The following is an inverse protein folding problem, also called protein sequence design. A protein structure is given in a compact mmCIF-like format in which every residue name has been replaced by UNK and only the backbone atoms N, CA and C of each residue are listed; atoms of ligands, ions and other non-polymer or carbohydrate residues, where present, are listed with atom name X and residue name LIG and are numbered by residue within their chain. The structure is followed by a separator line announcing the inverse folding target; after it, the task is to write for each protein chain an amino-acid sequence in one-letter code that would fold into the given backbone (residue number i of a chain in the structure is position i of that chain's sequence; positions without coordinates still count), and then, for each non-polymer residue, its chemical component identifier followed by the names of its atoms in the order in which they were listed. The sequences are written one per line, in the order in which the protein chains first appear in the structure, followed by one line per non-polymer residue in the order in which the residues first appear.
data_IF_469396063367
#
_entry.id   IF_469396063367
#
_cell.length_a   1.000
_cell.length_b   1.000
_cell.length_c   1.000
_cell.angle_alpha   90.00
_cell.angle_beta   90.00
_cell.angle_gamma   90.00
#
_symmetry.space_group_name_H-M   'P 1'
#
loop_
_entity.id
_entity.type
_entity.pdbx_description
1 polymer ?
#
# COMPACT_ATOMS: atom_id res chain seq x y z
N UNK A 1 9.48 -14.81 26.35
CA UNK A 1 10.08 -13.89 24.87
C UNK A 1 9.18 -12.81 24.58
N UNK A 2 8.98 -11.79 24.26
CA UNK A 2 8.52 -10.74 23.99
C UNK A 2 7.86 -10.99 22.86
N UNK A 3 6.39 -10.80 22.87
CA UNK A 3 6.36 -10.51 21.34
C UNK A 3 6.44 -9.41 20.26
N UNK A 4 7.26 -9.01 19.13
CA UNK A 4 7.56 -8.40 18.45
C UNK A 4 6.43 -7.46 18.45
N UNK A 5 7.33 -5.81 18.59
CA UNK A 5 6.63 -4.34 18.83
C UNK A 5 6.48 -3.52 17.21
N UNK A 6 5.11 -3.52 16.56
CA UNK A 6 4.65 -3.06 15.68
C UNK A 6 4.90 -1.22 15.88
N UNK A 7 5.16 -0.40 14.85
CA UNK A 7 5.40 1.03 15.09
C UNK A 7 4.04 1.83 14.07
N UNK A 8 3.45 2.67 14.36
CA UNK A 8 1.84 2.99 14.00
C UNK A 8 2.23 4.42 14.21
N UNK A 9 1.92 5.24 12.89
CA UNK A 9 1.69 6.87 13.70
C UNK A 9 0.26 6.82 13.12
N UNK A 10 -0.17 7.70 14.54
CA UNK A 10 -1.35 7.95 14.57
C UNK A 10 -1.96 9.28 15.09
N UNK A 11 -3.08 10.27 14.52
CA UNK A 11 -3.31 11.29 15.40
C UNK A 11 -4.42 11.23 16.30
N UNK A 12 -4.31 12.44 17.21
CA UNK A 12 -5.83 12.26 18.09
C UNK A 12 -7.05 12.14 16.89
N UNK A 13 -8.01 11.86 17.17
CA UNK A 13 -9.67 11.40 16.87
C UNK A 13 -10.24 12.96 16.69
N UNK A 14 -9.90 13.89 17.85
CA UNK A 14 -9.97 15.13 17.34
C UNK A 14 -9.02 15.92 16.66
N UNK A 15 -8.61 15.68 16.20
CA UNK A 15 -7.35 16.60 14.97
C UNK A 15 -8.25 15.87 13.98
N UNK A 16 -9.11 15.20 13.60
CA UNK A 16 -9.55 14.17 12.17
C UNK A 16 -11.47 15.24 12.85
N UNK A 17 -11.82 16.52 11.80
CA UNK A 17 -13.21 16.65 12.19
C UNK A 17 -13.87 17.15 11.21
N UNK A 18 -15.55 16.94 11.19
CA UNK A 18 -16.52 17.19 9.66
C UNK A 18 -16.22 19.69 10.01
N UNK A 19 -16.05 19.44 8.87
CA UNK A 19 -15.86 21.14 8.36
C UNK A 19 -17.37 21.30 7.39
N UNK A 20 -17.76 20.21 7.12
CA UNK A 20 -19.22 20.91 6.12
C UNK A 20 -19.91 19.06 6.76
N UNK A 21 -20.97 18.69 6.66
CA UNK A 21 -21.97 17.68 7.43
C UNK A 21 -22.99 17.46 8.15
N UNK A 22 -23.75 16.92 8.22
CA UNK A 22 -24.62 16.70 9.39
C UNK A 22 -24.26 16.94 10.58
N UNK A 23 -22.59 15.99 10.95
CA UNK A 23 -21.96 15.95 11.76
C UNK A 23 -21.06 17.35 12.54
N UNK A 24 -20.70 18.56 11.76
CA UNK A 24 -20.41 19.70 11.53
C UNK A 24 -20.19 20.02 13.09
N UNK A 25 -18.59 20.26 12.88
CA UNK A 25 -17.66 20.56 13.96
C UNK A 25 -17.17 19.12 14.99
N UNK A 26 -18.03 18.08 15.06
CA UNK A 26 -17.91 16.63 15.72
C UNK A 26 -16.22 16.14 15.20
N UNK A 27 -15.84 15.54 16.16
CA UNK A 27 -14.83 14.56 15.74
C UNK A 27 -14.98 13.24 15.09
N UNK A 28 -13.97 12.75 13.72
CA UNK A 28 -14.09 11.40 13.88
C UNK A 28 -13.58 10.66 14.88
N UNK A 29 -15.01 9.87 14.85
CA UNK A 29 -15.11 9.07 15.71
C UNK A 29 -15.61 7.12 15.57
N UNK A 30 -16.46 6.68 16.59
CA UNK A 30 -16.97 5.27 16.56
C UNK A 30 -17.48 5.25 15.11
N UNK A 31 -18.03 4.20 14.24
CA UNK A 31 -19.04 4.02 13.17
C UNK A 31 -20.03 4.98 13.56
N UNK A 32 -20.98 4.45 14.61
CA UNK A 32 -22.31 5.09 14.89
C UNK A 32 -22.33 6.27 14.97
N UNK A 33 -21.28 7.42 15.52
CA UNK A 33 -20.99 8.67 15.11
C UNK A 33 -20.79 9.33 13.83
N UNK A 34 -20.30 8.84 12.81
CA UNK A 34 -20.25 9.10 11.68
C UNK A 34 -21.00 8.87 10.48
N UNK A 35 -21.86 9.88 10.01
CA UNK A 35 -22.35 10.00 8.78
C UNK A 35 -21.84 10.28 7.40
N UNK A 36 -21.88 9.14 6.44
CA UNK A 36 -21.87 9.39 4.84
C UNK A 36 -21.98 10.34 4.56
N UNK A 37 -21.49 11.28 3.29
CA UNK A 37 -21.13 12.76 2.90
C UNK A 37 -20.68 13.78 4.30
N UNK A 38 -20.30 13.51 5.27
CA UNK A 38 -19.62 14.13 6.23
C UNK A 38 -18.07 14.73 5.32
N UNK A 39 -17.95 16.07 5.46
CA UNK A 39 -15.97 16.56 4.92
C UNK A 39 -15.64 16.47 5.99
N UNK A 40 -14.49 15.64 6.17
CA UNK A 40 -13.79 15.80 7.36
C UNK A 40 -12.10 16.75 6.55
N UNK A 41 -11.12 17.19 7.80
CA UNK A 41 -10.28 17.60 7.41
C UNK A 41 -8.95 17.19 9.13
N UNK A 42 -7.89 17.00 8.03
CA UNK A 42 -6.86 17.16 9.42
C UNK A 42 -6.80 18.78 9.50
N UNK A 43 -6.45 18.64 11.22
CA UNK A 43 -6.45 20.06 11.88
C UNK A 43 -4.39 20.23 11.16
N UNK A 44 -4.17 21.42 11.21
CA UNK A 44 -2.93 21.73 9.99
C UNK A 44 -1.82 22.00 10.99
N UNK A 45 -2.59 22.14 12.81
CA UNK A 45 -1.11 21.56 13.62
C UNK A 45 -1.26 20.52 14.21
N UNK A 46 -1.83 19.80 13.36
CA UNK A 46 -2.02 18.20 13.80
C UNK A 46 -0.91 17.77 14.22
N UNK A 47 0.03 16.98 14.92
CA UNK A 47 1.54 16.24 14.39
C UNK A 47 1.32 14.45 14.84
N UNK A 48 1.37 14.00 13.84
CA UNK A 48 1.57 12.17 13.89
C UNK A 48 2.12 11.98 15.08
N UNK A 49 1.30 11.09 16.31
CA UNK A 49 1.38 10.70 17.97
C UNK A 49 2.22 9.05 17.19
N UNK A 50 3.80 8.80 17.66
CA UNK A 50 3.84 7.40 17.76
C UNK A 50 3.65 6.10 18.71
N UNK A 51 2.84 5.69 18.29
CA UNK A 51 2.12 4.47 18.64
C UNK A 51 3.20 3.32 18.60
N UNK A 52 3.35 2.54 19.69
CA UNK A 52 4.12 1.03 19.57
C UNK A 52 3.29 0.13 19.58
N UNK A 53 2.68 -0.75 18.90
CA UNK A 53 2.04 -1.55 19.29
C UNK A 53 2.69 -3.05 19.27
N UNK A 54 2.08 -4.08 20.93
CA UNK A 54 2.80 -5.52 21.16
C UNK A 54 1.37 -5.98 20.68
N UNK A 55 1.47 -7.37 20.23
CA UNK A 55 0.41 -8.44 19.90
C UNK A 55 0.46 -9.27 21.48
N UNK A 56 -0.68 -8.96 22.40
CA UNK A 56 -1.19 -9.74 23.26
C UNK A 56 -2.03 -10.75 23.03
N UNK A 57 -2.34 -12.31 22.72
CA UNK A 57 -3.53 -12.29 22.19
C UNK A 57 -4.34 -12.00 20.96
N UNK A 58 -5.83 -11.99 21.14
CA UNK A 58 -6.29 -11.20 20.35
C UNK A 58 -6.68 -9.45 19.92
N UNK A 59 -6.31 -8.95 20.98
CA UNK A 59 -6.48 -7.36 20.92
C UNK A 59 -4.78 -6.92 21.13
N UNK A 60 -4.50 -5.71 20.58
CA UNK A 60 -3.06 -4.86 20.40
C UNK A 60 -2.97 -4.54 22.24
N UNK A 61 -2.18 -4.37 22.13
CA UNK A 61 -1.38 -3.55 23.31
C UNK A 61 -0.35 -2.54 23.07
N UNK A 62 -0.34 -1.47 23.99
CA UNK A 62 0.85 -0.83 23.84
C UNK A 62 2.01 -1.10 24.51
N UNK A 63 3.28 -1.15 23.56
CA UNK A 63 4.12 -1.45 23.66
C UNK A 63 4.97 -0.34 24.02
N UNK A 64 6.79 -1.04 24.60
CA UNK A 64 7.63 0.29 24.86
C UNK A 64 8.44 1.14 23.74
N UNK A 65 8.06 2.29 24.43
CA UNK A 65 8.68 3.81 23.23
C UNK A 65 7.38 4.35 22.40
N UNK A 66 6.14 4.10 22.81
CA UNK A 66 4.74 4.80 22.76
C UNK A 66 4.88 5.80 22.94
N UNK A 67 4.55 6.91 22.48
CA UNK A 67 4.63 8.18 22.57
C UNK A 67 2.69 8.41 23.53
N UNK A 68 1.66 7.48 23.19
CA UNK A 68 0.60 7.18 23.50
C UNK A 68 0.64 5.66 24.71
N UNK A 69 0.07 6.28 25.96
CA UNK A 69 -0.30 5.20 26.51
C UNK A 69 0.73 4.39 27.22
N UNK A 70 0.64 3.72 28.54
CA UNK A 70 2.00 2.92 29.30
C UNK A 70 1.88 1.28 28.43
N UNK A 71 3.41 0.70 28.58
CA UNK A 71 3.11 -0.17 28.15
C UNK A 71 2.80 -1.40 28.84
N UNK A 72 1.73 -2.38 27.66
CA UNK A 72 1.05 -3.09 28.53
C UNK A 72 -0.93 -3.01 28.18
N UNK A 73 -0.91 -1.45 28.76
CA UNK A 73 -1.89 -0.93 28.20
C UNK A 73 -2.99 -1.72 26.68
N UNK A 74 -4.25 -1.69 27.00
CA UNK A 74 -4.99 -2.55 26.06
C UNK A 74 -5.66 -1.48 24.63
N UNK A 75 -5.28 -2.09 23.54
CA UNK A 75 -6.10 -1.35 22.56
C UNK A 75 -7.15 -2.10 21.89
N UNK A 76 -8.13 -1.07 21.05
CA UNK A 76 -9.31 -2.15 20.97
C UNK A 76 -9.30 -1.60 19.30
N UNK A 77 -9.63 -1.77 18.53
CA UNK A 77 -9.84 -1.57 16.86
C UNK A 77 -11.07 -1.48 16.78
N UNK A 78 -11.39 -0.25 16.64
CA UNK A 78 -13.48 0.10 17.08
C UNK A 78 -13.92 0.38 15.94
N UNK A 79 -13.59 0.88 15.01
CA UNK A 79 -13.96 1.38 13.36
C UNK A 79 -12.86 1.02 12.23
N UNK A 80 -13.49 1.20 10.80
CA UNK A 80 -12.62 1.28 9.84
C UNK A 80 -13.48 2.40 9.49
N UNK A 81 -13.22 3.62 8.75
CA UNK A 81 -13.59 4.63 7.75
C UNK A 81 -12.77 4.92 6.28
N UNK A 82 -13.83 4.83 5.38
CA UNK A 82 -13.26 4.85 3.90
C UNK A 82 -13.47 6.16 3.83
N UNK A 83 -12.69 7.03 3.46
CA UNK A 83 -12.77 8.72 2.93
C UNK A 83 -12.49 8.78 1.49
N UNK A 84 -13.01 9.62 0.68
CA UNK A 84 -12.41 10.34 -0.50
C UNK A 84 -11.94 12.02 -0.86
N UNK A 85 -10.79 12.01 -1.64
CA UNK A 85 -10.63 13.34 -1.90
C UNK A 85 -11.52 14.14 -3.19
N UNK A 86 -11.62 15.40 -3.36
CA UNK A 86 -12.37 16.04 -4.61
C UNK A 86 -11.57 14.88 -6.10
N UNK A 87 -10.03 15.04 -5.73
CA UNK A 87 -9.55 14.20 -6.78
C UNK A 87 -10.06 12.61 -7.22
N UNK A 88 -10.74 11.94 -6.25
CA UNK A 88 -10.77 10.46 -5.93
C UNK A 88 -9.79 9.46 -5.54
N UNK A 89 -9.36 10.06 -4.96
CA UNK A 89 -8.41 9.10 -4.07
C UNK A 89 -8.64 8.89 -2.63
N UNK A 90 -8.81 7.66 -2.20
CA UNK A 90 -9.55 7.24 -1.35
C UNK A 90 -8.56 7.27 0.37
N UNK A 91 -8.75 6.87 1.34
CA UNK A 91 -8.25 7.08 2.65
C UNK A 91 -9.05 6.07 3.30
N UNK A 92 -8.15 4.97 3.74
CA UNK A 92 -8.88 4.37 4.82
C UNK A 92 -8.26 4.51 6.36
N UNK A 93 -8.89 4.86 6.94
CA UNK A 93 -8.69 5.00 8.64
C UNK A 93 -9.26 4.04 9.76
N UNK A 94 -8.42 3.49 10.51
CA UNK A 94 -8.93 2.23 11.83
C UNK A 94 -8.61 3.29 12.82
N UNK A 95 -9.69 3.41 13.42
CA UNK A 95 -9.97 3.53 14.59
C UNK A 95 -9.69 2.80 16.11
N UNK A 96 -8.54 3.79 16.46
CA UNK A 96 -7.82 2.50 17.66
C UNK A 96 -8.51 3.18 19.23
N UNK A 97 -9.62 2.83 19.94
CA UNK A 97 -9.63 3.31 21.59
C UNK A 97 -8.65 2.25 22.53
N UNK A 98 -8.38 3.42 23.55
CA UNK A 98 -7.52 3.05 24.40
C UNK A 98 -8.30 2.65 25.56
N UNK A 99 -8.16 1.62 25.65
CA UNK A 99 -9.40 0.87 27.18
C UNK A 99 -9.04 1.33 28.28
N UNK A 100 -8.13 2.30 28.51
CA UNK A 100 -7.59 2.76 29.69
C UNK A 100 -7.86 4.28 30.41
N UNK A 101 -8.18 4.97 28.96
CA UNK A 101 -8.31 6.20 29.01
C UNK A 101 -9.51 6.39 28.31
N UNK A 102 -10.11 5.64 27.52
CA UNK A 102 -11.27 5.81 26.61
C UNK A 102 -10.44 6.77 25.25
N UNK A 103 -9.76 7.15 25.46
CA UNK A 103 -8.64 7.46 24.86
C UNK A 103 -9.22 7.39 22.81
N UNK A 104 -9.86 8.10 21.80
CA UNK A 104 -9.41 8.08 20.38
C UNK A 104 -8.65 8.27 19.83
N UNK A 105 -7.83 7.12 18.68
CA UNK A 105 -6.90 7.72 18.11
C UNK A 105 -7.17 7.13 16.24
N UNK A 106 -6.94 8.04 15.29
CA UNK A 106 -7.00 7.67 13.60
C UNK A 106 -5.62 7.26 13.76
N UNK A 107 -5.75 6.27 12.73
CA UNK A 107 -4.88 5.27 12.17
C UNK A 107 -4.92 5.34 10.72
N UNK A 108 -4.86 6.43 10.12
CA UNK A 108 -4.45 6.66 8.54
C UNK A 108 -3.40 5.45 7.61
N UNK A 109 -4.30 4.60 7.15
CA UNK A 109 -3.60 3.66 6.28
C UNK A 109 -3.11 4.26 4.94
N UNK A 110 -3.11 5.19 4.52
CA UNK A 110 -2.74 5.87 3.71
C UNK A 110 -2.80 7.73 4.46
N UNK A 111 -1.55 8.36 3.53
CA UNK A 111 -1.18 9.48 3.85
C UNK A 111 -1.97 10.61 4.13
N UNK A 112 -2.69 11.01 5.24
CA UNK A 112 -3.41 12.67 5.47
C UNK A 112 -2.83 13.59 5.25
N UNK A 113 -3.35 14.80 4.57
CA UNK A 113 -2.63 16.16 4.52
C UNK A 113 -3.38 17.04 5.11
N UNK A 114 -2.86 17.82 6.25
CA UNK A 114 -3.92 18.66 6.18
C UNK A 114 -4.68 19.95 5.42
N UNK A 115 -5.51 20.41 5.43
CA UNK A 115 -6.47 21.40 4.81
C UNK A 115 -7.02 20.55 3.57
N UNK A 116 -6.65 19.39 3.58
CA UNK A 116 -7.52 18.81 2.06
C UNK A 116 -8.77 18.24 2.84
N UNK A 117 -10.27 18.47 1.68
CA UNK A 117 -11.15 17.56 2.21
C UNK A 117 -11.55 15.98 1.90
N UNK A 118 -11.86 15.65 2.93
CA UNK A 118 -12.09 14.21 2.67
C UNK A 118 -13.68 14.16 3.11
N UNK A 119 -14.17 13.60 1.96
CA UNK A 119 -15.60 13.03 2.10
C UNK A 119 -15.84 12.04 2.61
N UNK A 120 -16.05 11.56 4.00
CA UNK A 120 -16.91 10.34 4.47
C UNK A 120 -17.47 9.59 3.44
N UNK A 121 -17.58 8.16 3.06
CA UNK A 121 -17.97 7.66 1.57
C UNK A 121 -18.53 6.09 2.71
N UNK A 122 -17.99 5.52 4.06
CA UNK A 122 -18.64 4.74 4.79
C UNK A 122 -17.75 4.32 6.38
N UNK A 123 -18.52 4.44 7.35
CA UNK A 123 -17.98 3.79 8.57
C UNK A 123 -18.21 2.60 8.83
N UNK A 124 -17.57 1.92 9.06
CA UNK A 124 -18.05 -0.09 9.53
C UNK A 124 -17.69 0.33 10.68
N UNK A 125 -18.32 -0.63 11.54
CA UNK A 125 -17.59 -1.09 13.38
C UNK A 125 -16.79 -2.19 13.24
N UNK A 126 -17.30 -2.79 11.77
CA UNK A 126 -16.14 -3.97 11.50
C UNK A 126 -14.82 -3.33 11.00
N UNK A 127 -13.21 -3.72 12.13
CA UNK A 127 -12.25 -3.09 11.24
C UNK A 127 -11.82 -3.91 10.30
N UNK A 128 -12.10 -4.87 10.23
CA UNK A 128 -11.64 -6.04 9.20
C UNK A 128 -10.38 -6.99 9.75
N UNK A 129 -10.09 -7.51 8.77
CA UNK A 129 -8.83 -8.88 9.23
C UNK A 129 -7.28 -7.83 8.64
N UNK A 130 -7.23 -6.39 9.30
CA UNK A 130 -6.77 -5.26 9.00
C UNK A 130 -5.39 -5.00 9.21
N UNK A 131 -4.53 -6.25 9.40
CA UNK A 131 -2.81 -6.47 9.32
C UNK A 131 -2.03 -6.86 8.31
N UNK A 132 -3.05 -7.52 7.57
CA UNK A 132 -2.62 -8.43 6.14
C UNK A 132 -2.66 -7.40 4.99
N UNK A 133 -3.88 -6.51 5.16
CA UNK A 133 -3.82 -6.14 4.12
C UNK A 133 -2.94 -4.18 3.71
N UNK A 134 -2.19 -4.26 4.57
CA UNK A 134 -1.27 -2.89 4.60
C UNK A 134 0.37 -3.87 4.17
N UNK A 135 0.65 -4.83 3.68
CA UNK A 135 1.20 -5.57 3.32
C UNK A 135 1.21 -5.58 1.73
N UNK A 136 0.18 -5.47 1.23
CA UNK A 136 -0.02 -5.48 -0.25
C UNK A 136 -0.01 -4.35 -0.60
N UNK A 137 0.80 -2.98 -0.25
CA UNK A 137 1.12 -1.98 -1.55
C UNK A 137 1.99 -2.00 -2.58
N UNK A 138 2.51 -3.63 -2.02
CA UNK A 138 3.34 -4.27 -3.88
C UNK A 138 3.06 -5.31 -4.08
N UNK A 139 2.14 -6.10 -4.60
CA UNK A 139 1.84 -7.25 -5.00
C UNK A 139 1.77 -7.47 -6.42
N UNK A 140 1.55 -8.78 -6.66
CA UNK A 140 0.75 -9.19 -7.89
C UNK A 140 0.22 -9.82 -7.62
N UNK A 141 -0.97 -10.22 -8.87
CA UNK A 141 -2.10 -11.52 -8.48
C UNK A 141 -1.89 -12.75 -9.36
N UNK A 142 -2.36 -14.10 -8.75
CA UNK A 142 -2.75 -14.95 -8.95
C UNK A 142 -2.57 -15.41 -11.16
N UNK A 143 -1.82 -15.86 -11.48
CA UNK A 143 -1.45 -15.59 -13.07
C UNK A 143 -0.60 -15.25 -13.64
N UNK A 144 0.11 -14.15 -12.74
CA UNK A 144 1.11 -12.92 -13.05
C UNK A 144 2.11 -14.07 -13.45
N UNK A 145 2.98 -13.48 -14.66
CA UNK A 145 4.02 -14.21 -15.65
C UNK A 145 5.06 -13.40 -14.99
N UNK A 146 6.07 -13.99 -14.27
CA UNK A 146 7.36 -13.82 -13.83
C UNK A 146 8.93 -14.27 -14.99
N UNK A 147 9.63 -13.25 -15.22
CA UNK A 147 10.70 -13.64 -16.03
C UNK A 147 11.55 -13.85 -14.64
N UNK A 148 11.92 -15.48 -15.49
CA UNK A 148 13.35 -15.90 -14.42
C UNK A 148 14.85 -16.05 -16.05
N UNK A 149 15.80 -16.09 -14.58
CA UNK A 149 17.03 -15.95 -15.11
C UNK A 149 17.23 -16.58 -16.39
N UNK A 150 16.55 -17.26 -17.35
CA UNK A 150 16.81 -17.61 -18.29
C UNK A 150 15.78 -17.27 -19.09
N UNK A 151 15.08 -16.04 -18.90
CA UNK A 151 14.27 -15.31 -20.16
C UNK A 151 12.90 -16.11 -20.14
N UNK A 152 12.82 -16.95 -19.55
CA UNK A 152 11.42 -18.21 -19.49
C UNK A 152 10.55 -17.56 -18.50
N UNK A 153 9.21 -17.35 -18.60
CA UNK A 153 8.34 -17.09 -17.18
C UNK A 153 7.91 -17.80 -16.61
N UNK A 154 7.25 -17.86 -15.40
CA UNK A 154 6.86 -18.72 -14.13
C UNK A 154 5.34 -18.33 -13.92
N UNK A 155 4.20 -18.39 -14.23
CA UNK A 155 3.12 -17.73 -13.02
C UNK A 155 3.68 -17.66 -11.26
N UNK A 156 2.94 -16.59 -10.86
CA UNK A 156 3.72 -16.45 -9.56
C UNK A 156 3.52 -17.16 -8.41
N UNK A 157 2.40 -17.92 -8.83
CA UNK A 157 1.89 -19.06 -7.56
C UNK A 157 2.64 -20.01 -7.97
N UNK A 158 3.47 -20.52 -8.95
CA UNK A 158 4.45 -21.43 -8.95
C UNK A 158 5.76 -21.30 -8.48
N UNK A 159 6.19 -20.09 -8.21
CA UNK A 159 7.30 -19.79 -7.95
C UNK A 159 7.87 -20.11 -6.19
N UNK A 160 8.97 -20.35 -5.94
CA UNK A 160 9.12 -20.88 -4.83
C UNK A 160 10.71 -20.24 -4.03
N UNK A 161 10.59 -20.25 -2.89
CA UNK A 161 12.11 -19.64 -2.47
C UNK A 161 13.38 -20.03 -2.97
N UNK A 162 14.14 -19.30 -3.53
CA UNK A 162 15.61 -20.27 -3.96
C UNK A 162 15.49 -19.70 -5.69
N UNK A 163 14.25 -20.12 -6.27
CA UNK A 163 14.03 -19.51 -7.59
C UNK A 163 14.62 -18.29 -8.26
N UNK A 164 15.21 -18.21 -9.24
CA UNK A 164 16.71 -17.18 -10.25
C UNK A 164 15.69 -16.34 -10.79
N UNK A 165 15.20 -15.27 -10.39
CA UNK A 165 14.08 -14.24 -11.35
C UNK A 165 14.76 -13.25 -11.90
N UNK A 166 14.59 -12.64 -12.93
CA UNK A 166 15.80 -11.55 -13.95
C UNK A 166 15.22 -10.22 -13.09
N UNK A 167 16.56 -9.80 -12.96
CA UNK A 167 16.65 -7.91 -11.99
C UNK A 167 17.26 -7.49 -13.32
N UNK A 168 16.75 -6.07 -12.93
CA UNK A 168 17.18 -5.29 -14.20
C UNK A 168 18.91 -5.10 -13.87
N UNK A 169 19.23 -4.65 -12.70
CA UNK A 169 20.14 -4.05 -12.42
C UNK A 169 21.28 -5.25 -12.21
N UNK A 170 20.91 -6.44 -11.34
CA UNK A 170 21.74 -6.93 -10.28
C UNK A 170 21.93 -8.71 -11.01
N UNK A 171 21.62 -8.31 -12.14
CA UNK A 171 21.31 -9.74 -13.39
C UNK A 171 20.19 -10.96 -12.14
N UNK A 172 20.17 -12.12 -12.45
CA UNK A 172 18.97 -13.10 -11.60
C UNK A 172 19.65 -13.22 -10.57
N UNK A 173 18.62 -12.99 -9.54
CA UNK A 173 18.64 -13.12 -8.34
C UNK A 173 17.46 -13.95 -7.47
N UNK A 174 17.84 -14.94 -6.24
CA UNK A 174 17.05 -15.39 -5.30
C UNK A 174 15.80 -14.83 -4.88
N UNK A 175 14.96 -15.47 -5.44
CA UNK A 175 13.80 -15.16 -4.09
C UNK A 175 13.93 -15.55 -2.88
N UNK A 176 13.68 -14.68 -1.54
CA UNK A 176 14.21 -15.65 -0.57
C UNK A 176 12.69 -15.77 -0.26
N UNK A 177 11.46 -15.62 -0.51
CA UNK A 177 10.27 -15.35 -0.07
C UNK A 177 9.36 -15.37 -1.11
N UNK A 178 7.86 -15.75 -1.08
CA UNK A 178 6.55 -15.69 -1.57
C UNK A 178 5.89 -15.52 -1.21
N UNK A 179 5.39 -14.04 -0.62
CA UNK A 179 4.47 -14.05 0.28
C UNK A 179 2.77 -13.96 -0.31
N UNK A 180 2.06 -14.60 0.29
CA UNK A 180 1.00 -14.64 -0.25
C UNK A 180 -0.41 -14.05 0.74
N UNK A 181 -1.34 -13.21 0.18
CA UNK A 181 -2.13 -12.78 1.30
C UNK A 181 -3.79 -12.84 0.16
N UNK A 182 -5.10 -13.21 0.93
CA UNK A 182 -5.77 -13.60 -0.07
C UNK A 182 -7.01 -12.46 0.04
N UNK A 183 -7.26 -11.21 -0.54
CA UNK A 183 -8.08 -10.69 0.41
C UNK A 183 -9.69 -10.17 -1.02
N UNK A 184 -10.39 -9.60 -0.15
CA UNK A 184 -11.33 -8.95 -0.88
C UNK A 184 -11.39 -7.65 -1.81
N UNK A 185 -11.49 -8.03 -3.55
CA UNK A 185 -11.03 -7.21 -4.32
C UNK A 185 -12.44 -5.70 -3.87
N UNK A 186 -12.16 -4.88 -3.23
CA UNK A 186 -13.17 -3.44 -2.75
C UNK A 186 -12.39 -2.39 -2.91
N UNK A 187 -12.50 -1.32 -3.60
CA UNK A 187 -12.06 0.04 -3.15
C UNK A 187 -10.42 0.05 -3.39
N UNK A 188 -9.58 0.51 -2.15
CA UNK A 188 -8.55 0.63 -1.82
C UNK A 188 -7.47 -0.79 -2.48
N UNK A 189 -7.98 -1.82 -2.30
CA UNK A 189 -7.61 -3.19 -2.40
C UNK A 189 -7.88 -3.81 -3.59
N UNK A 190 -9.00 -3.06 -4.45
CA UNK A 190 -9.26 -3.84 -5.71
C UNK A 190 -8.12 -3.62 -6.69
N UNK A 191 -7.44 -4.87 -7.31
CA UNK A 191 -6.11 -4.95 -8.11
C UNK A 191 -6.59 -3.73 -9.27
N UNK A 192 -5.78 -3.05 -9.82
CA UNK A 192 -5.20 -2.31 -10.93
C UNK A 192 -4.80 -3.34 -12.03
N UNK A 193 -5.67 -3.44 -13.29
CA UNK A 193 -5.23 -4.25 -14.82
C UNK A 193 -4.95 -3.04 -15.76
N UNK A 194 -3.89 -3.47 -15.90
CA UNK A 194 -2.74 -2.73 -16.97
C UNK A 194 -3.06 -4.07 -18.29
N UNK A 195 -3.88 -3.31 -19.25
CA UNK A 195 -4.15 -4.50 -20.47
C UNK A 195 -2.60 -4.75 -20.89
N UNK A 196 -2.92 -6.02 -21.94
CA UNK A 196 -2.08 -6.50 -22.58
C UNK A 196 -1.61 -5.31 -23.70
N UNK A 197 -0.19 -5.10 -23.89
CA UNK A 197 -0.08 -4.25 -24.98
C UNK A 197 0.02 -2.65 -24.59
N UNK A 198 -0.66 -2.22 -23.59
CA UNK A 198 -0.71 -0.59 -23.42
C UNK A 198 0.90 -0.68 -22.37
N UNK A 199 1.95 -1.35 -21.96
CA UNK A 199 3.19 -1.19 -21.55
C UNK A 199 3.77 -1.68 -22.53
N UNK A 200 3.58 -2.58 -23.59
CA UNK A 200 4.01 -3.38 -24.57
C UNK A 200 4.07 -5.42 -23.73
N UNK A 201 3.24 -5.45 -22.73
CA UNK A 201 3.33 -6.23 -21.52
C UNK A 201 2.41 -7.06 -22.95
N UNK A 202 2.64 -8.81 -22.91
CA UNK A 202 2.04 -9.79 -23.72
C UNK A 202 0.72 -9.98 -23.33
N UNK A 203 0.46 -10.34 -21.85
CA UNK A 203 -0.72 -10.45 -20.88
C UNK A 203 -0.92 -8.95 -20.09
N UNK A 204 -2.23 -9.80 -19.48
CA UNK A 204 -2.92 -8.49 -18.75
C UNK A 204 -1.46 -8.46 -17.00
N UNK A 205 -1.10 -7.24 -16.95
CA UNK A 205 -0.85 -6.53 -15.75
C UNK A 205 -1.40 -6.82 -14.52
N UNK A 206 -1.79 -7.64 -13.44
CA UNK A 206 -2.48 -7.49 -12.60
C UNK A 206 -2.23 -7.04 -11.21
N UNK A 207 -2.02 -6.27 -10.66
CA UNK A 207 -1.49 -5.68 -9.73
C UNK A 207 -2.18 -4.82 -8.57
N UNK A 208 -1.33 -4.50 -7.46
CA UNK A 208 -2.18 -3.73 -6.13
C UNK A 208 -1.65 -2.27 -6.73
N UNK A 209 -2.82 -1.79 -6.56
CA UNK A 209 -2.69 0.09 -6.28
C UNK A 209 -1.70 0.74 -6.33
N UNK A 210 -1.12 0.38 -5.24
CA UNK A 210 0.11 1.21 -4.98
C UNK A 210 1.54 0.39 -5.76
N UNK A 211 1.69 -0.65 -5.99
CA UNK A 211 2.50 -1.00 -6.99
C UNK A 211 3.05 -0.19 -7.76
N UNK A 212 4.35 -0.08 -7.78
CA UNK A 212 5.04 0.96 -8.68
C UNK A 212 5.59 0.60 -10.19
N UNK A 213 5.45 0.71 -11.02
CA UNK A 213 6.04 0.64 -12.11
C UNK A 213 6.95 1.22 -12.73
N UNK A 214 7.81 0.69 -13.37
CA UNK A 214 9.32 1.54 -14.16
C UNK A 214 8.72 1.81 -15.15
N UNK A 215 9.35 3.09 -15.52
CA UNK A 215 8.70 3.62 -16.85
C UNK A 215 10.12 4.01 -17.15
N UNK A 216 10.68 3.59 -18.39
CA UNK A 216 12.01 4.45 -19.13
C UNK A 216 12.00 5.24 -20.42
N UNK A 217 12.10 6.17 -20.46
CA UNK A 217 12.12 6.76 -22.38
C UNK A 217 13.32 7.70 -22.14
N UNK A 218 13.92 7.78 -23.28
CA UNK A 218 15.23 8.44 -23.74
C UNK A 218 15.05 9.64 -25.03
N UNK A 219 15.74 10.21 -25.03
CA UNK A 219 15.63 11.69 -26.00
C UNK A 219 14.76 12.61 -25.75
N UNK A 220 14.02 12.73 -27.01
CA UNK A 220 12.81 13.83 -27.59
C UNK A 220 11.69 13.17 -26.09
N UNK A 221 11.41 12.12 -25.91
CA UNK A 221 10.39 11.60 -25.41
C UNK A 221 10.41 11.68 -23.33
N UNK A 222 11.36 11.83 -23.47
CA UNK A 222 11.47 12.24 -21.56
C UNK A 222 10.18 12.58 -20.99
N UNK A 223 10.27 11.59 -19.98
CA UNK A 223 8.80 11.75 -19.15
C UNK A 223 9.33 12.76 -17.80
N UNK A 224 9.20 13.86 -18.43
CA UNK A 224 9.50 15.34 -17.32
C UNK A 224 11.25 15.83 -17.39
N UNK A 225 12.16 16.07 -15.86
CA UNK A 225 13.33 16.11 -16.07
C UNK A 225 14.33 15.13 -15.78
N UNK A 226 13.76 13.24 -15.74
CA UNK A 226 14.35 12.65 -15.71
C UNK A 226 13.95 11.50 -17.03
N UNK A 227 14.56 10.49 -16.94
CA UNK A 227 14.74 9.59 -18.04
C UNK A 227 13.95 8.47 -17.21
N UNK A 228 13.95 7.90 -16.20
CA UNK A 228 13.36 6.75 -15.55
C UNK A 228 12.41 7.89 -13.52
N UNK A 229 11.22 6.95 -14.12
CA UNK A 229 10.69 6.71 -13.32
C UNK A 229 9.58 5.51 -12.61
N UNK A 230 9.63 5.78 -11.33
CA UNK A 230 8.29 4.98 -10.52
C UNK A 230 7.08 5.53 -10.62
N UNK A 231 6.09 4.19 -11.03
CA UNK A 231 4.66 5.24 -11.23
C UNK A 231 3.62 4.41 -10.16
N UNK A 232 2.73 4.46 -9.45
CA UNK A 232 2.22 3.66 -8.77
C UNK A 232 1.33 3.41 -9.80
N UNK A 233 0.54 1.89 -9.73
CA UNK A 233 -0.23 1.37 -10.94
C UNK A 233 -1.47 2.31 -10.73
N UNK A 234 -2.31 2.41 -9.49
CA UNK A 234 -3.23 3.53 -9.51
C UNK A 234 -3.09 4.98 -10.61
N UNK A 235 -2.03 5.96 -10.32
CA UNK A 235 -2.15 6.51 -11.08
C UNK A 235 -1.74 6.65 -12.47
N UNK A 236 -2.06 5.09 -12.64
CA UNK A 236 -2.39 5.24 -14.52
C UNK A 236 -3.43 4.85 -14.80
N UNK A 237 -4.37 4.14 -13.65
CA UNK A 237 -6.00 4.19 -14.32
C UNK A 237 -6.52 5.21 -14.85
N UNK A 238 -7.28 5.08 -16.31
CA UNK A 238 -7.57 5.82 -17.63
C UNK A 238 -9.01 5.57 -17.44
N UNK A 239 -9.58 4.57 -16.76
CA UNK A 239 -10.71 3.56 -16.74
C UNK A 239 -11.11 3.22 -18.62
N UNK A 240 -10.42 2.54 -19.19
CA UNK A 240 -10.27 2.48 -20.73
C UNK A 240 -8.87 1.04 -20.75
N UNK A 241 -7.87 1.58 -20.79
CA UNK A 241 -6.97 0.02 -20.82
C UNK A 241 -5.96 0.49 -19.81
N UNK A 242 -5.80 0.87 -18.68
CA UNK A 242 -5.93 1.03 -17.33
C UNK A 242 -7.12 0.93 -16.31
N UNK A 243 -7.32 -0.08 -15.55
CA UNK A 243 -8.92 -0.03 -14.84
C UNK A 243 -8.20 -0.81 -13.45
N UNK A 244 -9.50 -0.08 -13.04
CA UNK A 244 -9.56 -1.17 -11.08
C UNK A 244 -10.61 -2.05 -11.19
N UNK A 245 -10.50 -3.40 -11.17
CA UNK A 245 -11.27 -4.71 -11.17
C UNK A 245 -11.87 -5.13 -9.54
N UNK A 246 -12.85 -4.19 -9.73
CA UNK A 246 -13.51 -4.85 -8.08
C UNK A 246 -14.35 -5.82 -8.39
N UNK A 247 -14.73 -6.37 -7.25
CA UNK A 247 -15.43 -7.84 -7.04
C UNK A 247 -14.88 -8.87 -6.60
N UNK A 248 -15.61 -9.99 -5.82
CA UNK A 248 -14.28 -11.22 -5.32
C UNK A 248 -13.62 -10.95 -4.47
N UNK A 249 -12.64 -12.24 -4.50
CA UNK A 249 -11.30 -12.22 -4.12
C UNK A 249 -9.94 -12.55 -4.67
N UNK A 250 -9.07 -11.85 -4.39
CA UNK A 250 -7.90 -11.77 -4.83
C UNK A 250 -6.62 -12.30 -4.45
N UNK A 251 -5.98 -13.34 -4.75
CA UNK A 251 -4.72 -14.01 -4.48
C UNK A 251 -3.92 -12.71 -4.54
N UNK A 252 -2.79 -12.22 -4.02
CA UNK A 252 -2.27 -11.28 -4.12
C UNK A 252 -0.90 -11.88 -3.66
N UNK A 253 0.51 -11.70 -4.06
CA UNK A 253 1.73 -12.61 -4.27
C UNK A 253 2.73 -11.30 -3.84
N UNK A 254 3.71 -11.17 -2.68
CA UNK A 254 4.66 -10.61 -3.13
C UNK A 254 6.21 -10.94 -3.10
N UNK A 255 7.03 -10.46 -3.80
CA UNK A 255 8.25 -11.34 -4.03
C UNK A 255 9.24 -10.61 -2.96
N UNK A 256 10.29 -11.03 -1.99
CA UNK A 256 11.43 -10.47 -1.03
C UNK A 256 12.81 -11.09 -2.26
N UNK A 257 13.88 -10.20 -2.02
CA UNK A 257 15.11 -11.01 -2.15
C UNK A 257 15.97 -9.86 -1.28
N UNK A 258 16.97 -10.71 -1.49
CA UNK A 258 18.22 -9.56 -0.59
C UNK A 258 17.87 -8.37 -0.64
N UNK A 259 17.66 -8.05 -1.72
CA UNK A 259 17.86 -6.19 -2.05
C UNK A 259 16.52 -6.26 -2.38
N UNK A 260 15.87 -4.60 -2.18
CA UNK A 260 14.88 -4.21 -3.30
C UNK A 260 15.63 -4.34 -4.60
N UNK A 261 14.85 -4.90 -5.75
CA UNK A 261 14.92 -5.30 -6.95
C UNK A 261 14.01 -4.86 -8.02
N UNK A 262 14.02 -4.60 -9.30
CA UNK A 262 13.08 -4.59 -10.23
C UNK A 262 13.30 -5.27 -10.47
N UNK A 263 12.35 -6.31 -11.08
CA UNK A 263 12.15 -7.37 -11.53
C UNK A 263 11.15 -6.89 -13.01
N UNK A 264 10.81 -8.35 -13.72
CA UNK A 264 10.00 -8.28 -14.82
C UNK A 264 8.72 -9.48 -14.83
N UNK A 265 7.81 -8.31 -15.02
CA UNK A 265 6.30 -9.26 -14.49
C UNK A 265 5.28 -9.06 -15.77
N UNK A 266 4.83 -9.79 -16.83
CA UNK A 266 4.26 -9.88 -18.15
C UNK A 266 5.61 -9.31 -18.91
N UNK A 267 6.71 -9.14 -18.51
CA UNK A 267 7.81 -8.68 -19.63
C UNK A 267 7.69 -6.91 -19.05
N UNK A 268 7.01 -6.50 -18.19
CA UNK A 268 7.32 -5.18 -17.80
C UNK A 268 8.26 -4.88 -16.80
N UNK A 269 8.66 -4.07 -16.32
CA UNK A 269 9.92 -3.68 -15.50
C UNK A 269 8.94 -3.03 -14.11
N UNK A 270 8.63 -3.60 -13.00
CA UNK A 270 7.99 -3.38 -11.75
C UNK A 270 8.98 -3.81 -10.49
N UNK A 271 8.36 -3.23 -9.16
CA UNK A 271 9.40 -3.42 -8.26
C UNK A 271 9.21 -4.71 -7.54
N UNK A 272 10.05 -4.94 -6.67
CA UNK A 272 9.86 -6.40 -5.80
C UNK A 272 8.98 -5.72 -4.16
N UNK A 273 8.90 -6.55 -3.50
CA UNK A 273 8.79 -5.91 -2.05
C UNK A 273 9.79 -5.24 -1.34
N UNK A 274 9.71 -3.83 -1.04
CA UNK A 274 10.61 -3.01 -0.42
C UNK A 274 10.91 -3.64 1.37
N UNK A 275 11.49 -4.60 1.41
CA UNK A 275 11.59 -4.92 3.00
C UNK A 275 12.58 -3.30 3.80
N UNK A 276 11.56 -2.64 4.29
CA UNK A 276 12.39 -1.74 5.78
C UNK A 276 11.83 -2.24 7.08
N UNK A 277 12.33 -1.69 8.41
CA UNK A 277 11.56 -2.08 9.45
C UNK A 277 9.98 -1.43 9.88
N UNK A 278 9.70 -0.44 8.46
CA UNK A 278 8.22 -0.28 8.51
C UNK A 278 7.78 -0.95 7.75
N UNK A 279 8.04 -1.45 6.67
CA UNK A 279 7.50 -2.82 5.87
C UNK A 279 7.31 -4.31 6.75
N UNK A 280 8.53 -4.18 7.56
CA UNK A 280 8.19 -5.75 8.27
C UNK A 280 7.10 -5.53 9.76
N UNK A 281 7.21 -4.22 10.31
CA UNK A 281 6.20 -3.82 11.13
C UNK A 281 4.71 -3.95 11.07
N UNK A 282 4.46 -3.76 9.56
CA UNK A 282 3.13 -3.87 8.72
C UNK A 282 2.92 -5.62 9.07
N UNK A 283 3.87 -6.32 8.46
CA UNK A 283 3.36 -7.87 8.25
C UNK A 283 3.21 -8.35 9.47
N UNK A 284 2.17 -9.62 9.37
CA UNK A 284 1.95 -10.50 10.86
C UNK A 284 2.94 -11.22 10.77
N UNK A 285 3.34 -11.51 12.36
CA UNK A 285 3.97 -11.85 13.23
C UNK A 285 4.78 -12.92 12.70
N UNK A 286 3.97 -14.18 12.17
CA UNK A 286 4.93 -15.46 11.38
C UNK A 286 5.84 -14.48 10.15
N UNK A 287 4.73 -13.83 9.30
CA UNK A 287 5.78 -13.48 8.30
C UNK A 287 6.95 -12.49 8.33
N UNK A 288 6.37 -11.58 8.99
CA UNK A 288 7.64 -10.50 9.22
C UNK A 288 8.74 -11.05 10.28
N UNK A 289 8.82 -12.14 11.10
CA UNK A 289 9.84 -13.11 11.41
C UNK A 289 10.45 -14.13 10.25
N UNK A 290 9.72 -15.16 9.68
CA UNK A 290 10.22 -15.52 8.19
C UNK A 290 10.89 -14.83 7.57
N UNK A 291 10.10 -13.17 7.28
CA UNK A 291 11.53 -12.38 6.61
C UNK A 291 12.83 -11.98 7.30
N UNK A 292 12.24 -11.70 8.73
CA UNK A 292 14.00 -11.12 9.15
C UNK A 292 14.30 -12.34 9.73
N UNK A 293 14.31 -13.75 9.45
CA UNK A 293 15.09 -14.69 9.72
C UNK A 293 15.77 -15.17 8.55
N UNK A 294 15.23 -14.68 7.13
CA UNK A 294 15.67 -14.70 5.72
C UNK A 294 16.79 -14.02 5.37
N UNK A 295 16.72 -12.73 6.33
CA UNK A 295 16.99 -11.66 4.97
C UNK A 295 18.90 -11.23 6.66
N UNK A 296 19.59 -10.69 5.79
CA UNK A 296 20.78 -10.52 6.57
C UNK A 296 20.94 -9.34 6.64
N UNK A 297 19.76 -8.16 5.77
CA UNK A 297 20.29 -6.94 6.18
C UNK A 297 18.80 -6.56 5.92
N UNK A 298 18.00 -5.44 6.47
CA UNK A 298 16.76 -4.90 6.75
C UNK A 298 16.60 -3.84 6.09
N UNK A 299 17.59 -2.86 5.84
CA UNK A 299 17.71 -1.97 5.84
C UNK A 299 17.94 -2.03 3.65
N UNK A 300 16.54 -2.18 2.82
CA UNK A 300 16.64 -2.13 1.53
C UNK A 300 16.44 -0.64 1.11
N UNK A 301 17.51 -0.14 -0.16
CA UNK A 301 17.33 1.46 -0.46
C UNK A 301 16.36 1.45 -1.58
N UNK A 302 15.87 2.32 -1.33
CA UNK A 302 14.80 2.54 -2.67
C UNK A 302 15.89 2.99 -4.25
N UNK A 303 15.11 2.17 -5.16
CA UNK A 303 15.64 2.55 -6.06
C UNK A 303 15.85 3.91 -6.82
N UNK A 304 17.21 4.18 -7.11
CA UNK A 304 17.04 5.47 -7.47
C UNK A 304 16.21 5.95 -8.62
N UNK A 305 15.24 6.78 -8.41
CA UNK A 305 14.28 6.95 -9.73
C UNK A 305 12.95 7.87 -8.83
N UNK A 306 13.16 9.43 -10.13
CA UNK A 306 12.16 9.80 -9.29
C UNK A 306 10.78 9.58 -9.27
N UNK A 307 9.98 9.33 -7.77
CA UNK A 307 8.73 8.87 -7.80
C UNK A 307 7.91 9.77 -8.56
N UNK A 308 7.28 9.27 -9.74
CA UNK A 308 5.91 10.36 -10.21
C UNK A 308 4.66 10.22 -9.66
N UNK A 309 4.74 12.09 -9.04
CA UNK A 309 3.05 12.18 -8.94
C UNK A 309 2.08 12.51 -9.96
N UNK A 310 0.88 11.83 -9.66
CA UNK A 310 -0.41 12.29 -9.97
C UNK A 310 -0.45 13.49 -11.38
N UNK A 311 0.24 14.49 -10.68
CA UNK A 311 -0.13 15.90 -10.95
C UNK A 311 1.24 15.78 -12.78
N UNK A 312 2.74 14.94 -12.24
CA UNK A 312 3.49 14.78 -13.00
C UNK A 312 3.34 14.07 -14.31
N UNK A 313 2.15 13.15 -14.20
CA UNK A 313 2.23 12.42 -15.33
C UNK A 313 0.82 13.07 -15.97
N UNK A 314 -0.17 14.31 -15.57
CA UNK A 314 -0.99 14.83 -16.01
C UNK A 314 -0.32 15.53 -17.22
N UNK A 315 0.95 16.50 -16.30
CA UNK A 315 1.81 17.19 -17.49
C UNK A 315 2.63 17.03 -18.63
N UNK A 316 2.91 15.16 -18.24
CA UNK A 316 3.46 14.55 -19.26
C UNK A 316 2.86 14.45 -20.15
N UNK A 317 1.18 14.27 -20.10
CA UNK A 317 0.19 13.58 -21.01
C UNK A 317 0.28 12.08 -21.06
N UNK A 318 -0.80 11.64 -20.57
CA UNK A 318 -0.94 10.06 -20.67
C UNK A 318 -0.96 9.41 -21.57
N UNK A 319 -1.31 9.59 -22.69
CA UNK A 319 -1.03 9.37 -23.94
C UNK A 319 0.80 9.09 -24.45
N UNK A 320 1.36 9.78 -24.12
CA UNK A 320 3.19 9.50 -23.98
C UNK A 320 3.45 8.56 -23.11
N UNK A 321 2.82 8.07 -22.08
CA UNK A 321 2.86 6.68 -21.40
C UNK A 321 2.86 5.57 -22.07
N UNK A 322 1.58 5.18 -22.87
CA UNK A 322 1.21 4.23 -23.41
C UNK A 322 1.80 4.25 -25.06
N UNK A 323 1.49 2.96 -24.67
CA UNK A 323 2.34 2.35 -26.71
C UNK A 323 1.23 2.53 -27.63
N UNK A 324 0.77 3.47 -28.08
CA UNK A 324 -0.28 3.17 -29.55
C UNK A 324 -0.05 1.47 -29.48
N UNK A 325 -1.56 1.01 -29.73
CA UNK A 325 -1.35 -0.07 -30.65
C UNK A 325 -1.03 0.24 -31.94
N UNK A 326 -0.75 -0.45 -33.18
CA UNK A 326 -0.44 -0.47 -33.97
C UNK A 326 -1.05 -1.33 -34.59
N UNK A 327 -1.82 -0.81 -35.48
CA UNK A 327 -3.26 -1.51 -36.49
C UNK A 327 -2.14 -2.50 -36.87
#
# INVERSE_FOLDING_TARGET
MSNPSQIVHVFEAEDIWVTSGANHGDALGPAEDCEPGDIYQLHRAAKPRRLVLAQQGAAPTVAQGSEIGAPGDALALIARHLLITPEGDTVDILMIRHDATDALYALPLSPMAARFDYTLLEASEDPGEALLSDLVCVAFTTGTMITLAGGAQMPIEQLTPGARVLTRDNGPQPVKLVAKATMRALGSFAPVVISAGVLGNEGDLVISPHHRVFLYRRGVHKLGDTSEILVQAKHLVDGENVWQREGGFVDYYALVFDRHEIIYAEGIPVESLMVSEATLSLLPEELGREISNRLSDLAHRQHFGTEATRELLDRIGREKLFRKRKD
#
